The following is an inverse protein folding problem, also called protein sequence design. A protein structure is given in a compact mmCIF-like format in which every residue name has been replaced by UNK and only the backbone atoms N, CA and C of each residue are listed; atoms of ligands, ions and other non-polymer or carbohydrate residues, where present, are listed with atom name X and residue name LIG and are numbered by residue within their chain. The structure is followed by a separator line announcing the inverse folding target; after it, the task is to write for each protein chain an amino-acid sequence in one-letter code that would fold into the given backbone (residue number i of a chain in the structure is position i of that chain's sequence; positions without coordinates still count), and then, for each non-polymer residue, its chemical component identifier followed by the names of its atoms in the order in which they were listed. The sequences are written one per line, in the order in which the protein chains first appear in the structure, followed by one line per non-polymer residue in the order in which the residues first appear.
data_IF_174700690226
#
_entry.id   IF_174700690226
#
_cell.length_a   1.000
_cell.length_b   1.000
_cell.length_c   1.000
_cell.angle_alpha   90.00
_cell.angle_beta   90.00
_cell.angle_gamma   90.00
#
_symmetry.space_group_name_H-M   'P 1'
#
loop_
_entity.id
_entity.type
_entity.pdbx_description
1 polymer ?
#
# COMPACT_ATOMS: atom_id res chain seq x y z
N UNK A 1 17.73 22.00 -18.59
CA UNK A 1 18.91 21.15 -17.92
C UNK A 1 18.85 20.19 -17.87
N UNK A 2 19.64 18.82 -18.33
CA UNK A 2 19.74 17.51 -18.06
C UNK A 2 20.64 17.57 -16.48
N UNK A 3 19.87 16.78 -15.62
CA UNK A 3 20.51 16.31 -14.79
C UNK A 3 20.40 15.22 -13.88
N UNK A 4 21.39 14.67 -13.26
CA UNK A 4 21.48 13.11 -12.92
C UNK A 4 20.59 12.80 -11.39
N UNK A 5 20.26 11.57 -11.02
CA UNK A 5 19.40 11.69 -10.15
C UNK A 5 20.00 10.64 -8.85
N UNK A 6 20.50 11.13 -7.87
CA UNK A 6 21.36 9.82 -7.00
C UNK A 6 19.98 9.68 -5.76
N UNK A 7 19.77 8.31 -5.34
CA UNK A 7 19.03 8.03 -4.39
C UNK A 7 19.91 7.26 -3.23
N UNK A 8 19.01 7.34 -2.14
CA UNK A 8 19.84 6.87 -1.15
C UNK A 8 18.22 6.43 -0.50
N UNK A 9 18.67 4.78 -0.45
CA UNK A 9 17.39 4.05 -0.36
C UNK A 9 16.88 3.38 -0.96
N UNK A 10 17.35 3.46 -2.28
CA UNK A 10 16.97 3.04 -4.07
C UNK A 10 15.83 2.09 -3.75
N UNK A 11 15.77 1.19 -3.04
CA UNK A 11 15.26 -0.10 -3.12
C UNK A 11 13.57 -0.12 -2.68
N UNK A 12 14.02 0.62 -1.86
CA UNK A 12 12.05 1.10 -1.25
C UNK A 12 11.01 1.55 -1.94
N UNK A 13 10.15 0.66 -1.76
CA UNK A 13 8.68 0.81 -2.72
C UNK A 13 8.44 2.25 -3.56
N UNK A 14 8.27 2.74 -2.73
CA UNK A 14 8.02 4.78 -3.32
C UNK A 14 9.44 5.16 -3.95
N UNK A 15 10.61 4.77 -3.27
CA UNK A 15 11.94 5.15 -4.34
C UNK A 15 12.13 4.52 -5.69
N UNK A 16 11.83 3.17 -5.57
CA UNK A 16 11.88 2.95 -6.73
C UNK A 16 11.25 2.80 -7.98
N UNK A 17 10.06 3.42 -7.57
CA UNK A 17 8.74 3.97 -8.46
C UNK A 17 9.96 4.92 -9.25
N UNK A 18 9.93 6.40 -8.38
CA UNK A 18 10.76 7.37 -8.85
C UNK A 18 12.07 7.38 -9.45
N UNK A 19 13.09 6.33 -8.85
CA UNK A 19 14.39 6.27 -9.83
C UNK A 19 13.72 5.42 -11.52
N UNK A 20 12.74 4.30 -11.12
CA UNK A 20 12.06 4.36 -12.53
C UNK A 20 11.33 4.71 -13.16
N UNK A 21 10.74 6.26 -13.15
CA UNK A 21 10.20 7.19 -13.41
C UNK A 21 11.71 8.09 -14.24
N UNK A 22 12.32 8.53 -13.26
CA UNK A 22 13.92 9.15 -13.60
C UNK A 22 14.50 8.65 -14.99
N UNK A 23 14.39 7.21 -15.01
CA UNK A 23 14.88 6.63 -15.91
C UNK A 23 14.15 6.53 -17.00
N UNK A 24 13.24 6.47 -17.05
CA UNK A 24 12.04 6.23 -18.21
C UNK A 24 12.27 7.83 -18.74
N UNK A 25 12.05 9.06 -18.19
CA UNK A 25 12.19 10.67 -18.97
C UNK A 25 13.98 10.67 -19.12
N UNK A 26 14.85 9.30 -19.53
CA UNK A 26 16.21 9.48 -20.07
C UNK A 26 17.01 10.33 -19.11
N UNK A 27 16.88 10.15 -17.68
CA UNK A 27 17.64 10.44 -16.81
C UNK A 27 19.02 9.41 -16.08
N UNK A 28 19.96 9.75 -16.37
CA UNK A 28 20.90 8.93 -15.60
C UNK A 28 20.52 9.16 -13.95
N UNK A 29 20.28 7.59 -13.64
CA UNK A 29 20.12 7.18 -11.97
C UNK A 29 21.35 6.46 -11.23
N UNK A 30 20.97 6.87 -10.17
CA UNK A 30 22.36 6.03 -9.43
C UNK A 30 21.75 6.14 -7.89
N UNK A 31 22.47 5.04 -6.81
CA UNK A 31 22.00 4.82 -5.62
C UNK A 31 22.60 3.72 -4.58
N UNK A 32 22.49 3.90 -3.58
CA UNK A 32 22.52 3.10 -2.26
C UNK A 32 21.51 2.67 -1.83
N UNK A 33 21.77 0.84 -1.32
CA UNK A 33 20.33 0.60 -0.67
C UNK A 33 21.60 -0.45 0.20
N UNK A 34 20.92 -0.86 1.17
CA UNK A 34 21.24 -1.65 2.54
C UNK A 34 21.09 -2.93 1.68
N UNK A 35 20.07 -3.39 1.42
CA UNK A 35 20.01 -4.52 0.91
C UNK A 35 19.53 -4.83 -0.53
N UNK A 36 20.19 -5.62 -1.18
CA UNK A 36 19.59 -6.26 -2.31
C UNK A 36 18.12 -6.98 -2.58
N UNK A 37 17.57 -6.36 -3.11
CA UNK A 37 16.11 -6.48 -3.49
C UNK A 37 15.71 -7.07 -5.08
N UNK A 38 14.41 -8.21 -5.00
CA UNK A 38 13.53 -7.86 -6.71
C UNK A 38 13.76 -6.27 -7.38
N UNK A 39 13.43 -5.34 -5.80
CA UNK A 39 13.48 -3.91 -6.35
C UNK A 39 14.60 -3.34 -7.19
N UNK A 40 15.45 -3.61 -6.25
CA UNK A 40 17.03 -3.06 -6.88
C UNK A 40 17.27 -3.68 -8.17
N UNK A 41 17.50 -5.12 -7.90
CA UNK A 41 17.45 -5.86 -9.44
C UNK A 41 16.95 -5.61 -10.74
N UNK A 42 15.47 -4.77 -10.75
CA UNK A 42 14.45 -4.48 -11.74
C UNK A 42 15.11 -3.23 -11.90
N UNK A 43 15.31 -1.83 -11.21
CA UNK A 43 16.26 -1.03 -11.44
C UNK A 43 17.50 -1.31 -12.15
N UNK A 44 18.44 -2.02 -11.31
CA UNK A 44 19.45 -2.26 -12.28
C UNK A 44 19.59 -2.61 -13.55
N UNK A 45 18.51 -3.85 -13.88
CA UNK A 45 18.33 -4.00 -14.90
C UNK A 45 17.44 -3.17 -16.42
N UNK A 46 17.37 -1.98 -15.83
CA UNK A 46 16.58 -0.75 -16.44
C UNK A 46 17.32 -0.12 -16.22
N UNK A 47 18.65 -0.19 -15.98
CA UNK A 47 19.87 0.88 -16.26
C UNK A 47 20.04 1.73 -15.08
N UNK A 48 19.95 1.46 -13.79
CA UNK A 48 20.17 2.11 -12.90
C UNK A 48 21.62 1.68 -12.51
N UNK A 49 22.43 2.81 -11.88
CA UNK A 49 23.88 2.32 -10.81
C UNK A 49 23.55 1.69 -9.50
N UNK A 50 23.53 0.81 -8.81
CA UNK A 50 23.37 0.45 -7.14
C UNK A 50 24.48 0.18 -6.47
N UNK A 51 24.84 -0.05 -5.78
CA UNK A 51 25.80 -0.46 -4.86
C UNK A 51 24.92 -0.78 -3.10
N UNK A 52 25.90 -1.32 -2.33
CA UNK A 52 24.90 -1.97 -1.19
C UNK A 52 25.73 -1.90 0.01
N UNK A 53 26.85 -1.00 -0.29
CA UNK A 53 27.59 -1.16 0.81
C UNK A 53 27.63 0.95 1.43
N UNK A 54 27.75 1.20 2.32
CA UNK A 54 27.68 3.00 2.82
C UNK A 54 29.42 3.34 3.12
N UNK A 55 29.44 3.65 1.50
CA UNK A 55 30.75 4.26 1.11
C UNK A 55 30.51 5.20 0.38
N UNK A 56 31.27 6.81 0.54
CA UNK A 56 30.93 7.89 -0.74
C UNK A 56 31.96 7.72 -1.79
N UNK A 57 33.17 6.66 -1.36
CA UNK A 57 33.96 6.74 -2.20
C UNK A 57 33.20 5.46 -3.69
N UNK A 58 31.94 4.82 -3.20
CA UNK A 58 31.30 4.07 -3.97
C UNK A 58 30.55 4.90 -5.19
N UNK A 59 30.01 6.11 -4.63
CA UNK A 59 29.11 7.35 -5.51
C UNK A 59 29.86 6.99 -7.32
N UNK A 60 29.30 7.15 -8.43
CA UNK A 60 30.09 6.58 -9.61
C UNK A 60 30.19 8.66 -9.74
N UNK A 61 31.17 8.99 -10.90
CA UNK A 61 32.53 9.94 -10.69
C UNK A 61 31.03 10.83 -11.24
N UNK A 62 29.83 10.41 -12.55
CA UNK A 62 29.58 11.22 -12.95
C UNK A 62 28.64 11.93 -12.21
N UNK A 63 28.09 11.68 -10.92
CA UNK A 63 27.61 11.68 -9.47
C UNK A 63 27.96 12.92 -8.95
N UNK A 64 29.33 12.96 -9.00
CA UNK A 64 29.76 13.66 -7.62
C UNK A 64 29.75 15.10 -7.91
N UNK A 65 29.04 16.00 -8.98
CA UNK A 65 28.79 17.15 -9.41
C UNK A 65 27.26 17.67 -9.09
N UNK A 66 27.78 18.31 -8.13
CA UNK A 66 26.05 19.18 -7.39
C UNK A 66 25.72 19.94 -8.88
N UNK A 67 26.38 20.54 -9.71
CA UNK A 67 25.37 21.54 -10.51
C UNK A 67 24.90 20.56 -11.30
N UNK A 68 25.10 19.46 -11.34
CA UNK A 68 24.57 18.20 -12.47
C UNK A 68 23.49 17.61 -11.96
N UNK A 69 23.64 17.57 -10.48
CA UNK A 69 23.09 16.21 -9.74
C UNK A 69 22.11 16.61 -8.65
N UNK A 70 21.20 16.00 -8.60
CA UNK A 70 20.15 15.90 -7.52
C UNK A 70 20.13 15.04 -6.90
N UNK A 71 20.03 14.96 -5.29
CA UNK A 71 20.26 13.64 -4.37
C UNK A 71 18.30 13.72 -4.07
N UNK A 72 18.11 12.33 -3.67
CA UNK A 72 16.69 11.78 -3.16
C UNK A 72 17.12 11.05 -2.19
N UNK A 73 16.19 11.14 -0.76
CA UNK A 73 16.76 10.44 -0.02
C UNK A 73 15.07 9.96 0.62
N UNK A 74 15.09 8.61 1.30
CA UNK A 74 13.41 7.98 2.23
C UNK A 74 13.98 8.87 3.92
N UNK A 75 13.27 8.89 4.33
CA UNK A 75 13.34 8.97 6.10
C UNK A 75 13.83 7.95 6.69
N UNK A 76 14.12 6.75 6.21
CA UNK A 76 14.39 5.64 7.07
C UNK A 76 16.01 4.99 6.49
N UNK A 77 17.00 6.49 5.91
CA UNK A 77 17.98 6.71 5.76
C UNK A 77 18.11 7.63 7.09
N UNK A 78 19.41 7.11 8.23
CA UNK A 78 19.69 7.79 9.55
C UNK A 78 20.75 9.12 8.76
N UNK A 79 20.05 10.23 9.71
CA UNK A 79 21.11 11.15 9.72
C UNK A 79 22.46 11.53 9.49
N UNK A 80 23.12 10.68 10.17
CA UNK A 80 24.38 10.07 10.11
C UNK A 80 25.04 8.96 8.89
N UNK A 81 23.82 9.22 8.19
CA UNK A 81 24.38 8.11 7.03
C UNK A 81 25.48 8.68 5.98
N UNK A 82 26.96 8.28 6.02
CA UNK A 82 27.96 8.69 5.39
C UNK A 82 27.99 9.44 4.24
N UNK A 83 27.17 8.27 3.21
CA UNK A 83 27.14 9.62 1.73
C UNK A 83 26.27 10.55 1.79
N UNK A 84 25.27 10.68 2.83
CA UNK A 84 24.07 11.68 2.78
C UNK A 84 24.64 13.30 3.54
N UNK A 85 25.98 12.38 4.46
CA UNK A 85 26.56 13.68 5.24
C UNK A 85 27.50 13.82 4.21
N UNK A 86 28.33 13.14 3.28
CA UNK A 86 29.20 13.80 2.50
C UNK A 86 28.23 14.80 0.77
N UNK A 87 27.21 14.33 0.77
CA UNK A 87 26.51 15.21 -0.76
C UNK A 87 26.14 16.36 0.39
N UNK A 88 25.77 16.74 1.60
CA UNK A 88 25.54 17.70 2.40
C UNK A 88 26.69 18.88 2.50
N UNK A 89 27.49 18.04 2.18
CA UNK A 89 29.14 18.78 2.62
C UNK A 89 29.47 19.58 1.41
N UNK A 90 28.86 19.02 0.45
CA UNK A 90 29.71 19.12 -1.03
C UNK A 90 28.88 20.02 -1.65
N UNK A 91 27.45 20.60 -0.90
CA UNK A 91 26.68 21.59 -1.21
C UNK A 91 25.60 20.86 -2.70
N UNK A 92 25.45 19.24 -2.57
CA UNK A 92 24.38 19.13 -3.41
C UNK A 92 22.73 19.57 -3.21
N UNK A 93 21.72 19.59 -4.18
CA UNK A 93 20.58 19.87 -3.74
C UNK A 93 19.81 18.30 -3.30
N UNK A 94 19.32 18.75 -2.38
CA UNK A 94 19.07 17.28 -1.35
C UNK A 94 17.04 17.30 -1.24
N UNK A 95 16.69 16.34 -1.86
CA UNK A 95 15.10 16.39 -1.49
C UNK A 95 15.30 15.26 -0.60
N UNK A 96 13.72 15.04 0.42
CA UNK A 96 13.36 13.60 0.93
C UNK A 96 12.23 13.28 -0.25
N UNK A 97 12.02 12.33 -0.48
CA UNK A 97 10.92 11.22 -0.96
C UNK A 97 9.89 11.90 -1.69
N UNK A 98 9.13 12.44 -0.53
CA UNK A 98 7.76 13.15 -0.61
C UNK A 98 7.89 14.41 -1.28
N UNK A 99 9.32 15.43 -0.66
CA UNK A 99 9.46 16.90 -1.86
C UNK A 99 9.48 16.42 -3.13
N UNK A 100 10.20 15.26 -3.55
CA UNK A 100 10.31 15.07 -5.42
C UNK A 100 9.11 14.73 -5.62
N UNK A 101 8.28 13.93 -4.89
CA UNK A 101 6.76 13.39 -5.79
C UNK A 101 6.47 14.72 -5.78
N UNK A 102 6.09 15.67 -4.90
CA UNK A 102 5.29 16.87 -4.71
C UNK A 102 6.14 17.44 -5.57
N UNK A 103 6.94 18.13 -6.49
CA UNK A 103 7.66 18.14 -7.57
C UNK A 103 7.07 17.73 -8.93
N UNK A 104 7.48 16.17 -8.64
CA UNK A 104 6.89 15.76 -10.08
C UNK A 104 5.44 15.88 -9.90
N UNK A 105 4.17 16.17 -9.10
CA UNK A 105 3.06 16.48 -9.14
C UNK A 105 2.83 17.71 -9.74
N UNK A 106 3.67 18.45 -9.87
CA UNK A 106 2.88 20.10 -10.67
C UNK A 106 3.18 19.87 -12.02
N UNK A 107 2.10 20.58 -12.42
CA UNK A 107 1.47 20.56 -13.56
C UNK A 107 0.06 19.75 -13.82
N UNK A 108 0.33 18.56 -13.40
CA UNK A 108 -0.38 17.59 -12.96
C UNK A 108 -1.62 17.28 -13.14
N UNK A 109 -2.61 16.73 -13.10
CA UNK A 109 -3.86 16.55 -12.79
C UNK A 109 -3.85 15.71 -11.33
N UNK A 110 -3.94 16.09 -10.20
CA UNK A 110 -3.09 14.93 -9.23
C UNK A 110 -5.12 14.39 -8.56
N UNK A 111 -4.86 13.03 -8.74
CA UNK A 111 -5.86 12.27 -7.69
C UNK A 111 -4.82 11.94 -6.69
N UNK A 112 -5.19 12.08 -5.36
CA UNK A 112 -4.18 11.78 -4.18
C UNK A 112 -5.19 10.95 -3.43
N UNK A 113 -4.57 9.22 -2.62
CA UNK A 113 -5.55 8.78 -2.06
C UNK A 113 -4.98 8.98 -0.77
N UNK A 114 -4.92 9.16 0.45
CA UNK A 114 -4.76 9.07 2.12
C UNK A 114 -6.02 8.66 2.53
N UNK A 115 -5.52 8.28 3.71
CA UNK A 115 -6.05 7.38 5.20
C UNK A 115 -5.38 6.44 6.14
N UNK A 116 -5.67 6.22 7.16
CA UNK A 116 -5.06 5.45 7.67
C UNK A 116 -4.98 3.61 7.02
N UNK A 117 -6.17 3.49 6.32
CA UNK A 117 -6.33 2.26 5.91
C UNK A 117 -6.54 1.81 4.38
N UNK A 118 -6.52 1.52 3.33
CA UNK A 118 -6.90 1.25 1.98
C UNK A 118 -5.90 1.96 0.84
N UNK A 119 -5.29 3.23 1.19
CA UNK A 119 -4.10 3.41 0.34
C UNK A 119 -4.02 2.74 -0.97
N UNK A 120 -2.97 2.03 -0.47
CA UNK A 120 -2.59 1.63 -1.80
C UNK A 120 -3.32 1.08 -2.69
N UNK A 121 -4.63 -0.10 -1.98
CA UNK A 121 -5.68 -0.53 -3.24
C UNK A 121 -5.95 0.51 -3.86
N UNK A 122 -6.86 1.32 -2.94
CA UNK A 122 -7.43 2.46 -3.95
C UNK A 122 -6.94 2.82 -4.78
N UNK A 123 -5.26 3.22 -4.33
CA UNK A 123 -4.75 3.90 -5.45
C UNK A 123 -4.15 3.53 -6.80
N UNK A 124 -3.90 1.91 -6.18
CA UNK A 124 -4.14 1.17 -7.57
C UNK A 124 -5.47 0.93 -8.14
N UNK A 125 -6.71 0.45 -7.23
CA UNK A 125 -8.12 0.68 -8.40
C UNK A 125 -7.94 2.07 -8.99
N UNK A 126 -8.15 3.50 -8.84
CA UNK A 126 -7.79 4.75 -9.74
C UNK A 126 -6.81 4.34 -10.26
N UNK A 127 -5.73 3.94 -10.41
CA UNK A 127 -4.58 4.03 -11.73
C UNK A 127 -5.24 2.86 -12.98
N UNK A 128 -6.15 1.75 -11.98
CA UNK A 128 -6.46 0.58 -13.65
C UNK A 128 -7.57 1.13 -13.96
N UNK A 129 -8.81 1.75 -13.57
CA UNK A 129 -9.54 2.44 -14.04
C UNK A 129 -9.37 3.55 -14.73
N UNK A 130 -8.60 4.63 -14.03
CA UNK A 130 -8.05 5.22 -14.86
C UNK A 130 -7.34 5.07 -16.41
N UNK A 131 -6.53 4.08 -16.39
CA UNK A 131 -6.06 3.03 -17.61
C UNK A 131 -7.07 2.79 -18.36
N UNK A 132 -8.29 1.62 -18.00
CA UNK A 132 -9.04 1.05 -18.72
C UNK A 132 -10.17 1.95 -19.34
N UNK A 133 -10.90 2.98 -18.41
CA UNK A 133 -11.86 4.09 -18.83
C UNK A 133 -11.73 5.10 -19.46
N UNK A 134 -10.66 5.38 -18.98
CA UNK A 134 -10.55 7.08 -19.58
C UNK A 134 -9.47 7.50 -20.36
N UNK A 135 -8.35 6.35 -20.96
CA UNK A 135 -7.52 6.68 -21.82
C UNK A 135 -6.21 6.66 -20.79
N UNK A 136 -5.80 6.85 -19.37
CA UNK A 136 -4.90 6.24 -18.91
C UNK A 136 -4.02 7.97 -18.40
N UNK A 137 -3.27 7.89 -17.77
CA UNK A 137 -2.60 8.42 -16.84
C UNK A 137 -1.11 7.40 -16.06
N UNK A 138 0.04 8.81 -15.37
CA UNK A 138 0.75 8.04 -14.49
C UNK A 138 0.30 7.67 -12.95
N UNK A 139 0.78 6.73 -12.48
CA UNK A 139 0.91 6.34 -11.24
C UNK A 139 1.87 6.34 -10.44
N UNK A 140 1.70 6.82 -9.42
CA UNK A 140 3.20 5.87 -8.29
C UNK A 140 2.48 5.52 -6.63
N UNK A 141 2.58 3.85 -6.88
CA UNK A 141 1.60 3.06 -6.00
C UNK A 141 2.94 2.38 -4.75
N UNK A 142 1.75 2.38 -4.10
CA UNK A 142 2.61 2.09 -2.47
C UNK A 142 3.12 0.45 -2.46
N UNK A 143 2.78 -0.06 -3.42
CA UNK A 143 2.87 -1.85 -3.53
C UNK A 143 2.81 -1.96 -5.20
N UNK A 144 2.85 -3.38 -5.03
CA UNK A 144 3.10 -4.17 -6.49
C UNK A 144 1.61 -3.74 -6.80
N UNK A 145 1.46 -3.51 -7.64
CA UNK A 145 -0.05 -3.52 -9.03
C UNK A 145 0.21 -4.83 -9.59
N UNK A 146 -0.84 -5.60 -9.62
CA UNK A 146 -1.05 -7.15 -10.47
C UNK A 146 -0.75 -6.97 -11.84
N UNK A 147 -2.20 -6.02 -12.17
CA UNK A 147 -2.36 -5.87 -13.47
C UNK A 147 -1.34 -5.15 -13.94
N UNK A 148 -0.73 -4.38 -13.55
CA UNK A 148 0.74 -3.05 -14.26
C UNK A 148 1.68 -4.54 -14.13
N UNK A 149 2.00 -5.28 -13.04
CA UNK A 149 3.43 -5.69 -12.77
C UNK A 149 4.45 -4.77 -12.03
N UNK A 150 3.95 -3.61 -11.66
CA UNK A 150 4.79 -2.89 -11.30
C UNK A 150 4.21 -1.35 -10.20
N UNK A 151 5.38 -0.98 -9.58
CA UNK A 151 4.79 0.00 -8.32
C UNK A 151 4.68 1.62 -9.23
N UNK A 152 5.04 1.32 -10.18
CA UNK A 152 4.86 2.74 -11.22
C UNK A 152 4.07 2.55 -12.57
N UNK A 153 3.33 3.12 -13.17
CA UNK A 153 1.94 3.04 -14.13
C UNK A 153 2.96 4.55 -14.95
N UNK A 154 3.24 4.36 -15.89
CA UNK A 154 3.23 5.81 -17.36
C UNK A 154 2.38 5.55 -18.11
N UNK A 155 1.71 7.09 -18.25
CA UNK A 155 1.09 6.98 -18.83
C UNK A 155 1.01 8.02 -19.75
N UNK A 156 0.38 8.52 -21.22
CA UNK A 156 0.08 10.05 -21.61
C UNK A 156 -0.65 11.07 -21.34
N UNK A 157 -1.77 10.60 -20.45
CA UNK A 157 -2.53 11.23 -20.15
C UNK A 157 -1.93 12.00 -18.60
N UNK A 158 -2.66 13.48 -18.26
CA UNK A 158 -2.20 14.70 -17.60
C UNK A 158 -2.41 14.19 -16.14
N UNK A 159 -3.25 12.98 -15.68
CA UNK A 159 -3.90 12.83 -14.20
C UNK A 159 -2.62 11.62 -14.07
N UNK A 160 -2.67 12.29 -13.16
CA UNK A 160 -1.53 11.49 -11.58
C UNK A 160 -1.59 10.69 -10.98
N UNK A 161 -2.31 9.18 -10.32
CA UNK A 161 -2.55 8.77 -9.01
C UNK A 161 -1.59 8.39 -8.48
N UNK A 162 -1.49 8.80 -7.28
CA UNK A 162 -0.27 8.96 -6.02
C UNK A 162 -1.03 8.30 -4.65
N UNK A 163 -0.30 7.76 -4.04
CA UNK A 163 -0.80 7.57 -2.56
C UNK A 163 -0.23 8.60 -1.83
N UNK A 164 -1.34 9.45 -1.12
CA UNK A 164 -0.74 10.13 -0.01
C UNK A 164 -0.28 9.83 1.18
N UNK A 165 0.42 9.38 1.75
CA UNK A 165 1.26 8.75 3.27
C UNK A 165 1.37 9.73 3.74
N UNK A 166 0.51 9.85 5.31
CA UNK A 166 0.64 10.55 6.66
C UNK A 166 1.89 9.95 7.30
N UNK A 167 2.52 9.33 7.11
CA UNK A 167 4.00 9.23 7.44
C UNK A 167 4.51 9.51 7.30
N UNK A 168 5.34 10.20 8.15
CA UNK A 168 6.10 12.15 8.41
C UNK A 168 5.48 13.34 7.78
N UNK A 169 4.48 13.31 7.81
CA UNK A 169 3.60 14.28 7.02
C UNK A 169 3.67 14.49 5.40
N UNK A 170 3.87 13.21 5.08
CA UNK A 170 4.63 13.91 3.57
C UNK A 170 3.62 13.97 2.73
N UNK A 171 2.41 13.22 3.03
CA UNK A 171 0.99 14.07 2.08
C UNK A 171 1.08 15.18 2.25
N UNK A 172 0.81 16.39 2.93
CA UNK A 172 1.29 17.82 3.11
C UNK A 172 2.41 17.93 1.93
N UNK A 173 2.95 17.59 0.92
CA UNK A 173 3.58 18.02 -0.21
C UNK A 173 2.87 18.26 -1.63
N UNK A 174 1.76 16.86 -0.93
CA UNK A 174 0.89 17.29 -2.69
C UNK A 174 -0.49 18.18 -2.27
N UNK A 175 -0.70 18.70 -3.76
CA UNK A 175 -1.42 20.18 -4.21
C UNK A 175 -2.50 18.98 -4.87
N UNK A 176 -4.07 18.00 -4.41
CA UNK A 176 -4.56 17.45 -5.29
C UNK A 176 -5.78 18.25 -5.56
N UNK A 177 -6.29 17.62 -7.29
CA UNK A 177 -7.06 17.85 -8.02
C UNK A 177 -8.69 17.18 -7.61
N UNK A 178 -8.61 16.22 -6.69
CA UNK A 178 -8.67 15.33 -6.49
C UNK A 178 -8.40 14.44 -4.72
N UNK A 179 -8.98 14.63 -3.86
CA UNK A 179 -8.25 13.80 -2.80
C UNK A 179 -9.32 13.17 -1.89
N UNK A 180 -9.06 11.86 -2.25
CA UNK A 180 -10.12 10.61 -1.23
C UNK A 180 -9.45 10.85 0.40
N UNK A 181 -10.15 10.51 1.28
CA UNK A 181 -9.90 10.35 3.08
C UNK A 181 -10.55 8.76 3.16
N UNK A 182 -9.61 7.40 3.28
CA UNK A 182 -10.92 6.55 3.74
C UNK A 182 -11.25 6.36 5.21
N UNK A 183 -9.85 6.91 5.97
CA UNK A 183 -9.95 7.05 7.25
C UNK A 183 -8.80 7.88 8.12
N UNK A 184 -8.99 7.93 9.42
CA UNK A 184 -8.27 8.90 10.22
C UNK A 184 -8.13 8.56 11.31
N UNK A 185 -7.98 7.03 11.31
CA UNK A 185 -7.39 6.33 12.67
C UNK A 185 -6.31 6.36 13.41
N UNK A 186 -6.35 6.46 14.84
CA UNK A 186 -5.18 6.80 15.60
C UNK A 186 -4.15 5.89 15.25
N UNK A 187 -3.17 6.30 14.19
CA UNK A 187 -1.69 5.13 13.54
C UNK A 187 -0.59 6.31 13.79
N UNK A 188 0.03 6.16 13.25
CA UNK A 188 1.69 7.15 13.76
C UNK A 188 1.63 7.86 14.61
N UNK A 189 1.12 7.26 16.23
CA UNK A 189 0.99 8.19 17.48
C UNK A 189 3.15 8.60 17.72
N UNK A 190 3.83 7.89 17.42
CA UNK A 190 5.20 8.26 17.62
C UNK A 190 5.51 9.73 16.85
N UNK A 191 4.91 9.90 16.28
CA UNK A 191 5.35 11.31 14.90
C UNK A 191 4.06 12.21 14.89
N UNK A 192 2.98 11.84 15.71
CA UNK A 192 1.82 12.94 16.00
C UNK A 192 1.67 13.25 17.22
N UNK A 193 2.45 12.54 18.38
CA UNK A 193 1.72 12.54 19.63
C UNK A 193 -0.10 12.19 20.08
N UNK A 194 -0.76 13.08 19.14
CA UNK A 194 -2.01 12.45 19.97
C UNK A 194 -3.12 12.66 18.32
N UNK A 195 -3.89 11.37 18.84
CA UNK A 195 -4.95 11.63 16.91
C UNK A 195 -5.44 12.41 16.75
N UNK A 196 -5.59 13.87 17.77
CA UNK A 196 -5.97 15.03 17.37
C UNK A 196 -5.18 15.70 16.19
N UNK A 197 -4.14 15.41 16.32
CA UNK A 197 -2.53 16.37 16.18
C UNK A 197 -2.92 15.41 14.40
N UNK A 198 -3.17 14.24 14.50
CA UNK A 198 -3.19 13.40 13.08
C UNK A 198 -4.65 13.85 12.17
N UNK A 199 -5.37 13.91 13.19
CA UNK A 199 -6.94 14.73 12.22
C UNK A 199 -6.48 16.26 11.46
N UNK A 200 -5.87 16.88 12.47
CA UNK A 200 -5.68 18.35 12.27
C UNK A 200 -4.45 18.14 11.21
N UNK A 201 -3.93 17.45 10.90
CA UNK A 201 -3.25 16.87 9.60
C UNK A 201 -3.60 16.95 8.58
N UNK A 202 -4.70 15.59 8.55
CA UNK A 202 -5.49 15.37 7.18
C UNK A 202 -6.57 16.44 7.09
N UNK A 203 -7.18 17.21 7.87
CA UNK A 203 -7.80 18.47 8.11
C UNK A 203 -6.46 19.88 6.81
N UNK A 204 -5.40 19.89 7.48
CA UNK A 204 -4.63 20.67 6.34
C UNK A 204 -4.55 20.21 5.08
N UNK A 205 -4.22 18.42 4.92
CA UNK A 205 -3.82 18.16 3.76
C UNK A 205 -5.55 18.00 3.09
N UNK A 206 -6.44 18.05 3.61
CA UNK A 206 -7.99 18.52 2.31
C UNK A 206 -7.90 19.98 1.96
N UNK A 207 -7.38 20.93 3.28
CA UNK A 207 -6.83 22.25 3.04
C UNK A 207 -6.57 22.93 1.56
N UNK A 208 -5.25 21.67 1.55
CA UNK A 208 -4.83 21.96 -0.43
C UNK A 208 -5.24 21.50 -1.36
N UNK A 209 -6.33 20.93 -1.27
CA UNK A 209 -7.35 20.69 -2.40
C UNK A 209 -7.11 21.60 -3.78
N UNK A 210 -6.51 22.27 -4.33
CA UNK A 210 -7.02 22.87 -5.71
C UNK A 210 -8.40 23.43 -5.98
N UNK A 211 -8.22 24.57 -6.21
CA UNK A 211 -9.93 25.11 -6.24
C UNK A 211 -10.76 24.70 -7.55
N UNK A 212 -11.91 24.59 -7.13
CA UNK A 212 -12.69 23.68 -8.37
C UNK A 212 -12.17 22.05 -8.14
N UNK A 213 -11.59 21.63 -7.17
CA UNK A 213 -11.40 20.25 -6.92
C UNK A 213 -12.75 19.72 -5.98
N UNK A 214 -11.90 18.38 -5.62
CA UNK A 214 -12.90 17.72 -4.88
C UNK A 214 -12.53 16.89 -3.65
N UNK A 215 -12.75 16.85 -2.67
CA UNK A 215 -12.73 15.70 -1.54
C UNK A 215 -13.59 14.75 -1.93
N UNK A 216 -13.38 13.37 -1.45
CA UNK A 216 -14.23 11.94 -1.43
C UNK A 216 -13.72 11.97 0.00
N UNK A 217 -14.61 11.56 0.80
CA UNK A 217 -14.45 11.40 2.27
C UNK A 217 -15.23 9.99 2.38
N UNK A 218 -14.89 9.47 3.38
CA UNK A 218 -15.84 8.11 3.95
C UNK A 218 -16.68 8.86 5.04
N UNK A 219 -17.62 8.08 5.14
CA UNK A 219 -19.03 8.14 5.91
C UNK A 219 -18.30 7.92 6.96
N UNK A 220 -18.64 9.15 8.03
CA UNK A 220 -18.50 8.89 9.44
C UNK A 220 -16.87 9.02 9.72
N UNK A 221 -16.14 9.22 8.60
CA UNK A 221 -15.24 10.45 8.93
C UNK A 221 -15.12 11.69 9.01
N UNK A 222 -14.18 12.45 10.62
CA UNK A 222 -14.96 13.84 10.71
C UNK A 222 -13.44 14.88 10.68
N UNK A 223 -13.28 15.11 9.67
CA UNK A 223 -12.44 16.29 9.52
C UNK A 223 -13.03 18.29 9.06
N UNK A 224 -11.96 18.70 9.54
CA UNK A 224 -12.16 20.00 9.49
C UNK A 224 -11.70 20.70 7.95
N UNK A 225 -13.04 20.74 7.06
CA UNK A 225 -13.11 21.30 5.66
C UNK A 225 -13.16 22.89 5.57
N UNK A 226 -11.94 23.33 6.07
CA UNK A 226 -11.82 24.70 5.63
C UNK A 226 -11.56 25.18 4.07
N UNK A 227 -11.81 24.83 3.38
CA UNK A 227 -11.83 25.10 1.83
C UNK A 227 -12.68 25.15 1.35
N UNK A 228 -13.75 26.44 1.11
CA UNK A 228 -14.69 26.77 0.33
C UNK A 228 -14.85 26.38 -1.22
N UNK A 229 -13.92 26.62 -1.62
CA UNK A 229 -13.69 26.25 -3.22
C UNK A 229 -13.80 24.91 -3.69
N UNK A 230 -14.32 23.41 -2.61
CA UNK A 230 -14.21 22.07 -3.40
C UNK A 230 -15.53 21.70 -3.37
N UNK A 231 -15.94 21.03 -3.70
CA UNK A 231 -16.83 19.68 -3.84
C UNK A 231 -16.66 18.92 -2.48
N UNK A 232 -17.20 18.39 -1.84
CA UNK A 232 -17.46 17.78 -0.96
C UNK A 232 -18.38 16.50 -1.18
N UNK A 233 -17.74 14.66 -1.14
CA UNK A 233 -18.62 14.20 -1.67
C UNK A 233 -18.41 13.01 -0.89
N UNK A 234 -19.20 11.72 -0.22
CA UNK A 234 -19.51 11.27 1.10
C UNK A 234 -19.53 9.57 -0.04
N UNK A 235 -18.67 8.79 0.60
CA UNK A 235 -18.95 7.47 0.16
C UNK A 235 -19.13 6.14 1.24
N UNK A 236 -19.50 5.31 1.15
CA UNK A 236 -19.83 4.19 1.87
C UNK A 236 -19.76 2.79 1.40
N UNK A 237 -19.37 1.67 1.98
CA UNK A 237 -19.65 0.35 1.58
C UNK A 237 -21.51 0.22 1.25
N UNK A 238 -21.84 0.26 2.52
CA UNK A 238 -22.96 -0.04 2.30
C UNK A 238 -24.54 1.16 2.85
N UNK A 239 -23.78 2.35 3.25
CA UNK A 239 -24.72 3.24 3.61
C UNK A 239 -24.85 4.74 2.87
N UNK A 240 -26.27 4.83 2.71
CA UNK A 240 -26.62 5.72 1.61
C UNK A 240 -26.26 7.02 1.63
N UNK A 241 -25.10 7.45 0.96
CA UNK A 241 -24.70 8.79 0.44
C UNK A 241 -24.70 9.17 -1.22
N UNK A 242 -23.23 10.08 -0.98
CA UNK A 242 -23.08 10.00 -2.66
C UNK A 242 -22.87 9.13 -3.55
N UNK A 243 -22.19 8.13 -3.26
CA UNK A 243 -21.53 7.02 -3.79
C UNK A 243 -21.44 5.97 -2.53
N UNK A 244 -21.99 4.75 -2.99
CA UNK A 244 -22.53 3.68 -2.11
C UNK A 244 -22.51 2.62 -2.64
N UNK A 245 -22.51 1.48 -2.25
CA UNK A 245 -22.88 -0.14 -3.03
C UNK A 245 -24.21 -0.70 -2.49
N UNK A 246 -24.92 -1.14 -3.12
CA UNK A 246 -26.29 -1.73 -2.65
C UNK A 246 -26.31 -2.94 -2.83
N UNK A 247 -27.70 -3.74 -2.70
CA UNK A 247 -27.74 -4.99 -3.71
C UNK A 247 -26.26 -6.08 -3.23
N UNK A 248 -25.58 -5.90 -2.17
CA UNK A 248 -24.42 -6.87 -1.84
C UNK A 248 -24.66 -8.08 -1.70
N UNK A 249 -23.97 -8.74 -2.60
CA UNK A 249 -24.30 -9.99 -2.47
C UNK A 249 -23.30 -11.36 -2.92
N UNK A 250 -22.67 -11.98 -1.51
CA UNK A 250 -21.50 -12.70 -1.43
C UNK A 250 -21.50 -13.94 -2.73
N UNK A 251 -20.87 -13.80 -3.25
CA UNK A 251 -20.26 -15.02 -4.29
C UNK A 251 -19.16 -15.99 -4.16
N UNK A 252 -18.76 -17.20 -4.75
CA UNK A 252 -18.15 -18.15 -4.95
C UNK A 252 -16.20 -17.84 -4.41
N UNK A 253 -15.97 -18.17 -3.40
CA UNK A 253 -14.24 -17.42 -3.65
C UNK A 253 -14.52 -16.22 -2.67
N UNK A 254 -15.35 -15.96 -2.03
CA UNK A 254 -15.20 -14.43 -1.47
C UNK A 254 -15.56 -13.08 -2.04
N UNK A 255 -15.86 -13.41 -3.32
CA UNK A 255 -16.21 -12.56 -4.33
C UNK A 255 -17.14 -12.26 -3.94
N UNK A 256 -17.59 -10.83 -4.74
CA UNK A 256 -19.38 -9.80 -4.60
C UNK A 256 -20.06 -9.43 -5.67
N UNK A 257 -21.25 -9.30 -5.53
CA UNK A 257 -22.04 -8.83 -6.36
C UNK A 257 -22.58 -7.27 -6.06
N UNK A 258 -22.81 -6.40 -6.47
CA UNK A 258 -23.14 -5.21 -6.23
C UNK A 258 -23.53 -4.68 -7.47
N UNK A 259 -24.78 -2.96 -6.82
CA UNK A 259 -24.75 -2.15 -7.41
C UNK A 259 -24.27 -1.30 -7.07
N UNK A 260 -23.51 0.20 -7.89
CA UNK A 260 -22.91 1.31 -7.79
C UNK A 260 -24.04 2.16 -7.88
N UNK A 261 -24.15 2.50 -6.82
CA UNK A 261 -24.84 4.21 -6.34
C UNK A 261 -24.16 5.22 -6.73
N UNK A 262 -23.92 6.30 -7.81
CA UNK A 262 -23.25 7.48 -8.14
C UNK A 262 -24.23 8.47 -8.40
N UNK A 263 -24.04 10.39 -7.98
CA UNK A 263 -24.44 11.13 -8.69
C UNK A 263 -25.12 11.69 -9.70
N UNK A 264 -24.86 10.57 -10.82
CA UNK A 264 -24.96 10.42 -12.20
C UNK A 264 -25.99 9.01 -12.36
N UNK A 265 -26.11 8.44 -11.01
CA UNK A 265 -26.79 7.11 -11.70
C UNK A 265 -26.54 6.38 -10.94
N UNK A 266 -26.98 4.81 -11.43
CA UNK A 266 -26.67 3.49 -10.91
C UNK A 266 -26.30 2.58 -11.81
N UNK A 267 -25.23 1.74 -11.44
CA UNK A 267 -24.47 1.46 -12.29
C UNK A 267 -24.62 -0.18 -11.79
N UNK A 268 -25.39 -1.13 -12.11
CA UNK A 268 -25.90 -2.36 -11.73
C UNK A 268 -25.18 -3.17 -12.35
N UNK A 269 -24.68 -4.61 -11.31
CA UNK A 269 -24.37 -5.73 -11.44
C UNK A 269 -22.88 -5.62 -11.64
N UNK A 270 -22.40 -4.71 -11.27
CA UNK A 270 -20.84 -4.90 -10.56
C UNK A 270 -20.51 -6.08 -9.95
N UNK A 271 -18.74 -6.35 -10.35
CA UNK A 271 -18.18 -7.64 -9.98
C UNK A 271 -16.84 -6.82 -9.68
N UNK A 272 -16.23 -7.12 -8.38
CA UNK A 272 -14.31 -6.72 -8.46
C UNK A 272 -14.04 -8.17 -8.33
N UNK A 273 -12.81 -7.95 -9.52
CA UNK A 273 -11.99 -8.91 -9.61
C UNK A 273 -11.39 -9.54 -8.45
N UNK A 274 -11.51 -8.82 -7.10
CA UNK A 274 -10.84 -9.04 -5.86
C UNK A 274 -11.86 -9.46 -4.80
N UNK A 275 -11.40 -10.53 -4.10
CA UNK A 275 -12.48 -10.50 -2.92
C UNK A 275 -12.76 -10.06 -1.58
N UNK A 276 -13.69 -9.81 -1.04
CA UNK A 276 -13.58 -9.21 0.15
C UNK A 276 -14.07 -7.80 0.18
N UNK A 277 -15.14 -7.36 1.23
CA UNK A 277 -15.93 -6.35 1.39
C UNK A 277 -15.36 -5.33 1.16
N UNK A 278 -14.33 -5.42 2.20
CA UNK A 278 -13.33 -3.83 2.49
C UNK A 278 -13.05 -3.57 1.10
N UNK A 279 -13.08 -4.27 0.06
CA UNK A 279 -12.52 -4.07 -1.34
C UNK A 279 -13.62 -3.62 -2.16
N UNK A 280 -15.12 -3.67 -2.11
CA UNK A 280 -15.98 -2.67 -2.53
C UNK A 280 -15.95 -1.76 -1.62
N UNK A 281 -15.55 -1.21 -0.48
CA UNK A 281 -15.71 0.09 -0.54
C UNK A 281 -14.36 0.84 -1.05
N UNK A 282 -13.55 -0.10 -1.33
CA UNK A 282 -11.78 0.55 -1.87
C UNK A 282 -12.61 1.02 -3.58
N UNK A 283 -13.30 -0.16 -3.80
CA UNK A 283 -13.73 0.01 -5.17
C UNK A 283 -14.58 1.86 -5.23
N UNK A 284 -15.49 1.80 -4.60
CA UNK A 284 -16.77 2.86 -4.24
C UNK A 284 -15.78 4.04 -4.23
N UNK A 285 -14.52 4.10 -3.71
CA UNK A 285 -13.46 5.21 -3.30
C UNK A 285 -13.23 5.50 -4.77
N UNK A 286 -12.36 4.25 -5.62
CA UNK A 286 -11.48 4.73 -6.30
C UNK A 286 -12.76 5.29 -7.40
N UNK A 287 -13.88 4.68 -7.86
CA UNK A 287 -14.70 5.50 -8.81
C UNK A 287 -15.09 6.25 -8.61
N UNK A 288 -15.85 6.73 -7.52
CA UNK A 288 -15.55 8.45 -6.92
C UNK A 288 -14.53 9.24 -7.35
N UNK A 289 -13.45 9.13 -6.75
CA UNK A 289 -12.21 9.75 -7.47
C UNK A 289 -12.36 9.90 -9.00
N UNK A 290 -12.22 9.25 -9.79
CA UNK A 290 -12.47 9.05 -10.85
C UNK A 290 -13.71 9.68 -11.89
N UNK A 291 -14.88 9.30 -10.91
CA UNK A 291 -16.26 10.25 -11.34
C UNK A 291 -15.75 11.97 -11.51
N UNK A 292 -15.21 12.28 -9.96
CA UNK A 292 -14.84 13.49 -10.27
C UNK A 292 -13.65 14.02 -10.48
N UNK A 293 -13.06 13.53 -10.87
CA UNK A 293 -11.84 13.58 -11.98
C UNK A 293 -12.65 13.88 -13.75
N UNK A 294 -13.28 12.82 -14.05
CA UNK A 294 -14.01 12.86 -15.49
C UNK A 294 -15.31 14.25 -15.77
N UNK A 295 -15.65 14.16 -14.55
CA UNK A 295 -16.73 15.45 -14.40
C UNK A 295 -15.98 16.78 -14.42
N UNK A 296 -15.01 16.68 -14.00
CA UNK A 296 -14.01 18.35 -14.14
C UNK A 296 -13.75 18.21 -15.56
N UNK A 297 -12.93 17.10 -16.37
CA UNK A 297 -12.81 17.00 -17.98
C UNK A 297 -14.19 17.44 -18.70
N UNK A 298 -14.99 16.82 -17.90
CA UNK A 298 -16.35 16.96 -18.88
C UNK A 298 -16.22 15.78 -19.65
N UNK A 299 -16.21 14.56 -19.33
CA UNK A 299 -16.35 12.94 -19.99
C UNK A 299 -16.69 12.44 -18.88
N UNK A 300 -17.93 11.98 -19.53
CA UNK A 300 -18.69 10.78 -18.22
C UNK A 300 -18.23 9.35 -18.18
N UNK A 301 -18.46 8.85 -17.05
CA UNK A 301 -17.62 7.33 -16.97
C UNK A 301 -18.78 6.62 -17.78
N UNK A 302 -17.72 5.96 -19.24
CA UNK A 302 -18.47 4.45 -19.58
C UNK A 302 -18.93 3.61 -18.54
N UNK A 303 -20.27 3.15 -18.51
CA UNK A 303 -20.72 2.20 -17.18
C UNK A 303 -20.07 0.74 -17.07
N UNK A 304 -19.94 0.18 -18.91
CA UNK A 304 -19.85 -0.68 -19.50
C UNK A 304 -18.55 -1.22 -18.97
N UNK A 305 -17.28 -0.21 -19.49
CA UNK A 305 -16.09 -0.36 -19.33
C UNK A 305 -15.68 -0.20 -17.92
N UNK A 306 -16.49 0.23 -16.85
CA UNK A 306 -16.05 0.50 -15.53
C UNK A 306 -16.62 -0.59 -14.84
N UNK A 307 -17.62 -1.35 -15.72
CA UNK A 307 -17.34 -2.93 -15.02
C UNK A 307 -16.72 -3.97 -15.14
N UNK A 308 -16.06 -3.64 -16.36
CA UNK A 308 -15.38 -5.20 -16.61
C UNK A 308 -13.74 -4.38 -16.17
N UNK A 309 -13.82 -3.09 -16.54
CA UNK A 309 -12.19 -2.61 -15.20
C UNK A 309 -11.96 -2.90 -13.78
N UNK A 310 -13.59 -2.77 -13.36
CA UNK A 310 -13.87 -3.50 -12.33
C UNK A 310 -13.73 -5.39 -11.93
N UNK A 311 -14.19 -5.97 -12.69
CA UNK A 311 -14.14 -7.23 -13.03
C UNK A 311 -12.59 -7.73 -13.14
N UNK A 312 -11.88 -6.84 -13.83
CA UNK A 312 -10.72 -7.62 -14.36
C UNK A 312 -9.58 -7.18 -13.23
N UNK A 313 -9.93 -6.46 -12.49
CA UNK A 313 -8.75 -6.03 -11.45
C UNK A 313 -8.23 -7.33 -10.34
N UNK A 314 -6.76 -6.95 -10.80
CA UNK A 314 -6.35 -8.36 -10.01
C UNK A 314 -5.43 -8.16 -8.83
N UNK A 315 -5.36 -6.79 -7.81
CA UNK A 315 -5.35 -6.17 -7.00
C UNK A 315 -3.76 -6.39 -7.01
N UNK A 316 -3.58 -6.08 -5.85
CA UNK A 316 -1.87 -5.53 -5.12
C UNK A 316 -1.46 -6.71 -4.80
N UNK A 317 0.10 -7.20 -4.92
CA UNK A 317 0.77 -8.23 -3.88
C UNK A 317 0.62 -7.86 -2.33
N UNK A 318 0.35 -8.64 -1.99
CA UNK A 318 0.78 -8.82 -0.12
C UNK A 318 -0.77 -8.05 0.75
N UNK A 319 -1.46 -7.80 -0.44
CA UNK A 319 -2.54 -7.58 -0.34
C UNK A 319 -4.21 -8.07 -0.23
N UNK A 320 -4.44 -9.19 0.61
CA UNK A 320 -5.37 -10.30 0.25
C UNK A 320 -4.70 -10.93 -1.04
N UNK A 321 -3.56 -11.29 -1.46
CA UNK A 321 -3.15 -11.79 -2.29
C UNK A 321 -3.52 -13.70 -2.15
N UNK A 322 -4.49 -13.82 -3.29
CA UNK A 322 -4.58 -15.54 -3.49
C UNK A 322 -3.62 -16.14 -4.10
N UNK A 323 -2.96 -17.54 -3.11
CA UNK A 323 -1.91 -18.27 -3.96
C UNK A 323 -2.86 -19.15 -4.33
N UNK A 324 -3.81 -20.05 -3.91
CA UNK A 324 -4.41 -20.74 -3.71
C UNK A 324 -6.22 -20.68 -3.46
N UNK A 325 -6.77 -20.88 -4.30
CA UNK A 325 -8.29 -20.56 -3.99
C UNK A 325 -9.50 -21.43 -4.76
N UNK A 326 -10.14 -22.42 -3.81
CA UNK A 326 -10.17 -23.57 -4.48
C UNK A 326 -11.31 -23.67 -3.03
N UNK A 327 -13.27 -24.39 -3.57
CA UNK A 327 -14.00 -25.04 -2.55
C UNK A 327 -13.62 -25.80 -1.37
N UNK A 328 -12.38 -26.25 -1.40
CA UNK A 328 -11.46 -27.09 -0.35
C UNK A 328 -10.15 -26.38 0.36
N UNK A 329 -9.75 -25.44 -0.13
CA UNK A 329 -8.37 -25.16 0.33
C UNK A 329 -8.16 -23.54 -0.29
N UNK A 330 -7.93 -22.63 0.76
CA UNK A 330 -7.82 -21.23 0.34
C UNK A 330 -6.61 -21.28 0.89
N UNK A 331 -5.49 -20.00 0.32
CA UNK A 331 -4.16 -19.31 1.09
C UNK A 331 -3.98 -17.70 0.50
N UNK A 332 -3.45 -17.43 0.72
CA UNK A 332 -3.83 -15.62 0.85
C UNK A 332 -2.62 -15.45 1.74
N UNK A 333 -1.84 -14.40 0.99
CA UNK A 333 -0.82 -13.40 1.89
C UNK A 333 -1.30 -11.90 2.18
N UNK A 334 -1.09 -11.61 3.21
CA UNK A 334 -1.56 -10.04 3.17
C UNK A 334 -0.44 -9.73 4.20
N UNK A 335 -0.45 -8.11 3.89
CA UNK A 335 1.42 -7.48 4.75
C UNK A 335 0.57 -6.89 5.76
N UNK A 336 -0.52 -7.47 6.70
CA UNK A 336 -0.58 -7.14 8.24
C UNK A 336 0.10 -6.95 9.14
N UNK A 337 0.86 -6.21 10.08
CA UNK A 337 2.00 -6.02 10.78
C UNK A 337 1.93 -5.42 11.83
N UNK A 338 0.65 -4.94 11.61
CA UNK A 338 0.08 -3.60 13.17
C UNK A 338 -1.14 -4.97 13.70
N UNK A 339 -1.38 -4.95 14.60
CA UNK A 339 -2.16 -5.28 15.60
C UNK A 339 -3.92 -5.11 15.00
N UNK A 340 -4.09 -3.83 14.97
CA UNK A 340 -5.43 -3.47 13.86
C UNK A 340 -5.53 -3.68 12.57
N UNK A 341 -4.57 -4.06 11.85
CA UNK A 341 -4.30 -4.31 10.60
C UNK A 341 -4.97 -6.21 10.58
N UNK A 342 -4.16 -6.82 11.41
CA UNK A 342 -4.15 -8.42 11.89
C UNK A 342 -5.97 -8.67 12.28
N UNK A 343 -6.32 -7.87 12.97
CA UNK A 343 -7.69 -8.15 13.56
C UNK A 343 -8.77 -7.47 12.59
N UNK A 344 -7.76 -6.44 11.72
CA UNK A 344 -9.50 -6.12 10.66
C UNK A 344 -9.10 -7.35 9.62
N UNK A 345 -7.73 -7.91 8.80
CA UNK A 345 -7.50 -8.56 7.99
C UNK A 345 -8.33 -10.14 8.75
N UNK A 346 -8.22 -10.96 9.93
CA UNK A 346 -8.37 -12.00 10.52
C UNK A 346 -9.85 -11.92 10.48
N UNK A 347 -10.47 -10.83 10.74
CA UNK A 347 -12.25 -10.45 11.09
C UNK A 347 -12.81 -10.61 9.59
N UNK A 348 -11.77 -9.67 8.54
CA UNK A 348 -12.79 -10.07 6.81
C UNK A 348 -12.53 -11.19 6.48
N UNK A 349 -11.05 -12.10 6.62
CA UNK A 349 -11.38 -13.44 5.97
C UNK A 349 -12.40 -14.55 6.38
N UNK A 350 -12.70 -14.15 7.76
CA UNK A 350 -13.83 -15.04 8.87
C UNK A 350 -14.88 -14.50 8.23
N UNK A 351 -15.52 -13.41 7.91
CA UNK A 351 -16.29 -12.76 6.71
C UNK A 351 -16.77 -13.60 5.44
N UNK A 352 -15.62 -13.62 4.81
CA UNK A 352 -15.42 -14.55 3.49
C UNK A 352 -15.48 -15.91 3.24
N UNK A 353 -14.82 -16.34 4.35
CA UNK A 353 -15.29 -17.72 4.29
C UNK A 353 -16.37 -18.32 5.49
N UNK A 354 -17.17 -18.28 5.53
CA UNK A 354 -18.12 -18.46 6.74
C UNK A 354 -18.11 -19.81 7.16
N UNK A 355 -17.96 -20.45 8.57
CA UNK A 355 -17.97 -21.76 9.15
C UNK A 355 -16.78 -22.78 8.73
N UNK A 356 -15.37 -22.09 8.41
CA UNK A 356 -14.20 -22.47 7.51
C UNK A 356 -13.32 -22.05 8.88
N UNK A 357 -12.64 -23.12 8.85
CA UNK A 357 -10.87 -22.78 10.04
C UNK A 357 -9.98 -22.13 9.73
N UNK A 358 -9.67 -20.44 10.26
CA UNK A 358 -8.58 -19.98 9.88
C UNK A 358 -7.40 -20.38 10.61
N UNK A 359 -6.41 -20.87 9.67
CA UNK A 359 -4.91 -20.94 10.39
C UNK A 359 -3.93 -19.67 9.77
N UNK A 360 -3.83 -19.06 11.16
CA UNK A 360 -2.76 -17.73 10.87
C UNK A 360 -1.81 -18.07 10.46
N UNK A 361 -1.15 -17.28 9.99
CA UNK A 361 0.69 -17.54 9.89
C UNK A 361 0.93 -16.07 9.93
N UNK A 362 1.86 -16.05 11.33
CA UNK A 362 2.25 -14.84 11.35
C UNK A 362 3.76 -14.84 11.94
N UNK A 363 4.79 -13.64 11.11
CA UNK A 363 5.93 -13.01 11.38
C UNK A 363 6.15 -12.05 11.78
N UNK A 364 5.97 -11.44 12.98
CA UNK A 364 6.27 -10.30 13.37
C UNK A 364 7.32 -9.66 13.15
N UNK A 365 7.52 -8.51 13.05
CA UNK A 365 8.43 -7.24 11.98
C UNK A 365 9.04 -6.47 13.49
N UNK A 366 9.94 -6.26 13.41
CA UNK A 366 11.26 -5.43 14.54
C UNK A 366 10.64 -6.21 15.86
N UNK A 367 11.79 -6.01 16.72
CA UNK A 367 11.80 -6.27 17.92
C UNK A 367 11.69 -5.29 19.17
N UNK A 368 11.44 -4.28 18.55
CA UNK A 368 10.91 -2.85 19.37
C UNK A 368 9.59 -2.88 19.07
N UNK A 369 8.79 -2.86 18.34
CA UNK A 369 6.98 -3.20 17.98
C UNK A 369 6.42 -4.56 18.71
N UNK A 370 7.33 -5.77 18.49
CA UNK A 370 7.00 -7.11 19.04
C UNK A 370 7.16 -6.55 20.55
N UNK A 371 7.71 -6.27 21.36
CA UNK A 371 7.81 -5.96 22.83
C UNK A 371 7.19 -4.65 23.09
N UNK A 372 6.52 -4.16 22.41
CA UNK A 372 5.68 -3.07 23.03
C UNK A 372 4.25 -3.42 22.60
N UNK A 373 3.64 -4.39 21.62
CA UNK A 373 2.37 -4.90 20.83
C UNK A 373 2.37 -6.21 21.34
N UNK A 374 3.13 -6.82 21.83
CA UNK A 374 2.70 -8.37 22.01
C UNK A 374 1.46 -8.77 22.54
N UNK A 375 0.90 -8.11 23.35
CA UNK A 375 -0.44 -8.34 23.96
C UNK A 375 -1.80 -8.31 22.71
N UNK A 376 -1.48 -7.61 22.27
CA UNK A 376 -2.32 -6.74 20.80
C UNK A 376 -2.47 -7.83 19.97
N UNK A 377 -0.81 -7.77 19.85
CA UNK A 377 -0.77 -9.12 18.82
C UNK A 377 -1.23 -10.32 18.95
N UNK A 378 -1.10 -11.09 20.44
CA UNK A 378 -2.11 -11.88 20.91
C UNK A 378 -3.37 -11.86 20.92
N UNK A 379 -4.15 -10.59 21.19
CA UNK A 379 -5.59 -10.52 21.03
C UNK A 379 -6.44 -10.43 19.50
N UNK A 380 -5.38 -9.88 18.47
CA UNK A 380 -5.77 -9.97 17.37
C UNK A 380 -5.56 -11.01 16.80
N UNK A 381 -4.60 -11.89 17.01
CA UNK A 381 -4.37 -13.31 16.33
C UNK A 381 -5.41 -14.30 17.27
N UNK A 382 -5.61 -13.81 17.87
CA UNK A 382 -6.89 -15.13 19.08
C UNK A 382 -8.36 -15.28 18.48
N UNK A 383 -8.63 -14.35 16.98
CA UNK A 383 -10.03 -14.37 16.50
C UNK A 383 -9.54 -15.30 15.36
N UNK A 384 -8.35 -15.92 15.04
CA UNK A 384 -7.88 -17.44 14.11
C UNK A 384 -8.55 -18.23 14.74
N UNK A 385 -8.53 -19.64 14.29
CA UNK A 385 -8.54 -20.67 14.83
C UNK A 385 -7.71 -21.59 15.37
N UNK A 386 -6.53 -20.93 14.76
CA UNK A 386 -4.56 -21.92 14.99
C UNK A 386 -4.13 -20.58 14.18
N UNK A 387 -2.79 -20.48 14.90
CA UNK A 387 -2.12 -19.93 14.74
C UNK A 387 -0.23 -20.28 15.09
N UNK A 388 0.11 -20.06 13.30
CA UNK A 388 1.93 -20.39 13.31
C UNK A 388 2.45 -19.09 13.58
N UNK A 389 3.42 -19.14 14.37
CA UNK A 389 4.34 -17.96 14.65
C UNK A 389 5.54 -18.17 13.89
N UNK A 390 6.19 -17.62 13.29
CA UNK A 390 7.63 -17.02 12.40
C UNK A 390 8.61 -16.78 13.69
N UNK A 391 10.01 -16.88 13.80
CA UNK A 391 10.66 -15.70 14.45
C UNK A 391 10.78 -14.24 13.68
N UNK A 392 11.05 -13.38 14.94
CA UNK A 392 10.92 -11.87 14.58
C UNK A 392 11.75 -11.48 13.54
N UNK A 393 10.91 -10.87 12.12
CA UNK A 393 11.66 -10.31 11.34
C UNK A 393 12.67 -8.68 11.52
N UNK A 394 14.09 -8.92 11.54
CA UNK A 394 14.73 -7.73 12.34
C UNK A 394 14.94 -6.70 12.08
N UNK A 395 14.63 -6.55 10.39
CA UNK A 395 14.41 -5.76 9.39
C UNK A 395 16.17 -4.85 10.12
N UNK A 396 16.32 -4.06 10.36
CA UNK A 396 17.34 -3.09 10.70
C UNK A 396 17.78 -3.21 12.12
N UNK A 397 16.90 -3.94 13.03
CA UNK A 397 16.97 -3.48 14.36
C UNK A 397 18.13 -4.78 14.95
N UNK A 398 18.72 -4.40 16.29
CA UNK A 398 19.40 -5.42 16.48
C UNK A 398 18.57 -6.42 17.64
N UNK A 399 18.77 -7.66 17.63
CA UNK A 399 18.12 -8.55 18.63
C UNK A 399 18.17 -7.59 20.10
N UNK A 400 16.60 -7.82 20.63
CA UNK A 400 16.52 -7.26 21.81
C UNK A 400 16.25 -8.28 23.08
N UNK A 401 16.89 -8.68 24.08
CA UNK A 401 17.31 -9.86 24.80
C UNK A 401 15.72 -10.02 25.79
N UNK A 402 15.28 -11.13 25.62
CA UNK A 402 14.12 -11.60 25.72
C UNK A 402 13.02 -11.15 25.06
N UNK A 403 12.95 -10.55 23.73
CA UNK A 403 11.75 -10.68 23.05
C UNK A 403 11.99 -11.03 21.97
N UNK A 404 10.97 -12.22 22.29
CA UNK A 404 10.74 -13.56 21.16
C UNK A 404 9.34 -13.45 20.33
N UNK A 405 9.34 -14.37 19.89
CA UNK A 405 7.61 -14.48 19.20
C UNK A 405 6.91 -15.25 19.83
N UNK A 406 7.49 -15.97 20.76
CA UNK A 406 6.89 -17.05 22.10
C UNK A 406 6.33 -15.70 22.85
N UNK A 407 6.30 -14.60 23.33
CA UNK A 407 5.45 -13.87 23.94
C UNK A 407 4.37 -13.59 23.40
N UNK A 408 4.24 -13.88 22.13
CA UNK A 408 2.81 -14.04 22.05
C UNK A 408 2.13 -14.86 22.45
N UNK A 409 2.65 -15.71 21.69
CA UNK A 409 2.12 -17.05 21.87
C UNK A 409 1.90 -17.85 23.22
N UNK A 410 2.64 -17.70 23.92
CA UNK A 410 2.25 -17.40 25.63
C UNK A 410 0.60 -16.80 26.24
N UNK A 411 0.12 -16.23 25.04
CA UNK A 411 -1.07 -15.12 25.50
C UNK A 411 -1.84 -15.42 24.47
N UNK A 412 -1.83 -16.52 23.55
CA UNK A 412 -2.79 -16.60 22.90
C UNK A 412 -3.91 -17.59 23.32
N UNK A 413 -4.91 -17.35 22.82
CA UNK A 413 -6.41 -18.07 23.54
C UNK A 413 -6.64 -19.30 22.59
N UNK A 414 -5.82 -19.60 21.19
CA UNK A 414 -6.14 -20.75 20.11
C UNK A 414 -4.72 -21.71 20.28
N UNK A 415 -4.97 -22.83 19.46
CA UNK A 415 -3.70 -23.80 19.30
C UNK A 415 -3.14 -22.99 18.70
N UNK A 416 -1.90 -23.04 19.08
CA UNK A 416 -0.51 -22.27 18.36
C UNK A 416 1.21 -22.98 18.66
N UNK A 417 1.85 -22.77 17.42
CA UNK A 417 2.97 -23.51 17.17
C UNK A 417 3.95 -22.56 16.84
N UNK A 418 5.25 -22.55 16.92
CA UNK A 418 6.14 -22.00 16.07
C UNK A 418 7.16 -22.39 15.63
N UNK A 419 7.69 -22.07 14.50
CA UNK A 419 8.66 -22.66 13.29
C UNK A 419 9.44 -22.34 12.76
N UNK A 420 10.17 -22.50 12.21
CA UNK A 420 11.62 -21.86 11.28
C UNK A 420 10.87 -21.61 9.83
N UNK A 421 11.32 -20.35 8.94
CA UNK A 421 10.47 -20.06 7.90
C UNK A 421 10.97 -21.32 6.96
N UNK A 422 11.87 -21.95 6.78
CA UNK A 422 12.40 -22.98 5.66
C UNK A 422 11.32 -24.71 6.17
N UNK A 423 11.21 -24.12 7.48
CA UNK A 423 10.30 -25.69 7.63
C UNK A 423 8.74 -25.41 7.49
N UNK A 424 8.81 -23.80 7.14
CA UNK A 424 6.60 -23.51 7.10
C UNK A 424 5.91 -24.05 6.22
N UNK A 425 6.23 -24.42 5.04
CA UNK A 425 5.78 -24.92 4.09
C UNK A 425 5.16 -26.57 3.84
N UNK A 426 5.80 -27.40 5.18
CA UNK A 426 5.78 -28.95 4.86
C UNK A 426 5.04 -29.16 6.32
N UNK A 427 5.69 -28.04 7.95
CA UNK A 427 4.81 -28.09 8.99
C UNK A 427 3.44 -27.77 8.64
N UNK A 428 2.83 -27.02 7.76
CA UNK A 428 1.39 -26.09 7.38
C UNK A 428 0.64 -27.10 6.40
N UNK A 429 1.58 -27.82 5.51
CA UNK A 429 0.98 -28.79 4.74
C UNK A 429 0.54 -30.05 5.52
N UNK A 430 1.62 -30.43 6.67
CA UNK A 430 0.85 -31.43 7.48
C UNK A 430 -0.08 -31.52 8.37
N UNK A 431 -0.92 -30.27 8.54
CA UNK A 431 -1.92 -29.72 9.26
C UNK A 431 -3.44 -30.10 8.73
N UNK A 432 -4.45 -30.00 9.12
CA UNK A 432 -5.73 -29.69 8.38
C UNK A 432 -6.07 -28.64 8.75
N UNK A 433 -6.42 -28.05 7.63
CA UNK A 433 -6.47 -26.81 6.89
C UNK A 433 -7.52 -26.30 6.17
N UNK A 434 -8.22 -25.71 6.40
CA UNK A 434 -9.30 -25.12 5.72
C UNK A 434 -9.06 -23.82 4.54
N UNK A 435 -8.65 -22.25 5.48
CA UNK A 435 -8.44 -21.75 4.88
C UNK A 435 -6.86 -21.20 5.51
N UNK A 436 -5.93 -20.90 5.04
CA UNK A 436 -4.31 -20.17 5.27
C UNK A 436 -4.29 -19.07 5.02
N UNK A 437 -3.69 -18.05 5.86
CA UNK A 437 -3.27 -16.95 5.66
C UNK A 437 -1.81 -16.32 6.29
N UNK A 438 -0.52 -16.15 5.64
CA UNK A 438 0.37 -15.26 5.91
C UNK A 438 0.22 -13.46 6.27
N UNK A 439 0.63 -13.52 7.35
CA UNK A 439 0.56 -12.02 7.66
C UNK A 439 1.91 -11.77 7.93
N UNK A 440 2.16 -10.70 7.55
CA UNK A 440 3.57 -9.85 8.13
C UNK A 440 4.16 -8.99 7.31
N UNK A 441 4.87 -7.88 7.18
CA UNK A 441 5.76 -7.03 6.54
C UNK A 441 7.58 -7.63 6.29
N UNK A 442 7.62 -8.79 6.79
CA UNK A 442 8.99 -9.44 6.79
C UNK A 442 9.06 -10.00 5.57
N UNK A 443 10.23 -11.28 5.93
CA UNK A 443 10.51 -12.15 4.40
C UNK A 443 10.04 -13.25 4.49
N UNK A 444 8.45 -13.57 5.31
CA UNK A 444 7.62 -14.13 5.15
C UNK A 444 7.20 -14.78 3.58
N UNK A 445 6.87 -13.91 2.90
CA UNK A 445 6.52 -13.97 1.02
C UNK A 445 7.35 -14.76 0.34
N UNK A 446 8.43 -14.88 0.76
CA UNK A 446 9.12 -15.85 0.32
C UNK A 446 8.87 -17.12 0.59
N UNK A 447 8.39 -17.91 1.61
CA UNK A 447 7.59 -18.91 1.13
C UNK A 447 6.28 -19.36 0.92
N UNK A 448 5.36 -18.34 0.38
CA UNK A 448 4.06 -18.17 -0.33
C UNK A 448 4.04 -19.08 -1.50
N UNK A 449 5.32 -19.32 -2.21
CA UNK A 449 5.10 -19.93 -3.41
C UNK A 449 5.01 -21.61 -3.33
N UNK A 450 6.18 -22.04 -2.46
CA UNK A 450 6.83 -23.40 -2.09
C UNK A 450 5.21 -23.77 -0.80
N UNK A 451 4.52 -23.46 -0.05
CA UNK A 451 3.69 -23.16 0.44
C UNK A 451 2.22 -23.64 -0.20
N UNK A 452 2.10 -22.78 -1.28
CA UNK A 452 1.18 -22.87 -2.49
C UNK A 452 1.16 -24.18 -2.86
N UNK A 453 2.15 -24.58 -3.66
CA UNK A 453 2.46 -25.68 -4.12
C UNK A 453 2.20 -26.50 -3.47
N UNK A 454 2.42 -27.10 -2.62
CA UNK A 454 1.89 -28.05 -1.26
C UNK A 454 0.49 -28.01 -0.65
N UNK A 455 0.03 -26.86 -0.70
CA UNK A 455 -1.59 -26.77 -0.41
C UNK A 455 -2.45 -26.95 -1.81
N UNK A 456 -1.97 -26.37 -2.76
CA UNK A 456 -2.70 -27.06 -4.25
C UNK A 456 -2.64 -28.62 -4.10
N UNK A 457 -1.62 -29.19 -3.95
CA UNK A 457 -1.93 -30.63 -3.85
C UNK A 457 -3.06 -31.25 -2.70
N UNK A 458 -3.38 -30.91 -2.31
CA UNK A 458 -4.68 -31.33 -0.55
C UNK A 458 -5.61 -30.36 -1.76
N UNK A 459 -6.05 -29.54 -2.88
CA UNK A 459 -7.04 -29.22 -3.28
C UNK A 459 -8.18 -29.61 -3.76
#
# INVERSE_FOLDING_TARGET
MQFNVYFLGIGGIGMSALARYFLHEGRRVAGYDRVRSHLTDQIEAEGAVVHYEEDPALIPVDFRDPATTIVVYTPAVPADHAELRWFRQNGFEIFKRSQMLGYLSQGKFVIAVAGTHGKTTTTTLVAWLNHRVTGGGSAFLGGISRNFSSNLVLGRGRRLAVEADEFDRSFLRLWPDVAVVSSADADHLDIYGTHEALREAFSQFVGQIREGGALVVKQGVDLKIGNPGIRVYRYSYDEPCDFYARNVTLLEGGHYRYDLVTPGGVIEGCTLGIPGWVNIENAVAAVAALWCASERDGEPLDAERLREALASFEGVKRRFEFYVNTPRQVYMDDYAHHPRELAAAITSVKKMFPGRRLTALFQPHLYTRTRDFYREFAEALSHADRVVLLPIYPAREEPIPGVESEMIGRLLTVPWTICDRAELAEKVAAMDTDVVVSFGAGNIDACCGALAEKLREKA
#
